data_IF_787078992222
#
_entry.id   IF_787078992222
#
_cell.length_a   1.000
_cell.length_b   1.000
_cell.length_c   1.000
_cell.angle_alpha   90.00
_cell.angle_beta   90.00
_cell.angle_gamma   90.00
#
_symmetry.space_group_name_H-M   'P 1'
#
loop_
_entity.id
_entity.type
_entity.pdbx_description
1 polymer ?
#
# COMPACT_ATOMS: atom_id res chain seq x y z
N UNK A 1 -7.92 -5.77 -2.75
CA UNK A 1 -6.66 -6.13 -2.67
C UNK A 1 -6.33 -7.09 -3.44
N UNK A 2 -6.20 -6.19 -4.81
CA UNK A 2 -4.99 -6.47 -5.99
C UNK A 2 -3.48 -6.18 -5.76
N UNK A 3 -2.91 -6.92 -5.09
CA UNK A 3 -1.31 -6.10 -4.99
C UNK A 3 -0.47 -6.52 -6.01
N UNK A 4 -0.94 -5.52 -7.25
CA UNK A 4 0.45 -5.64 -8.40
C UNK A 4 1.67 -5.11 -7.52
N UNK A 5 2.64 -6.10 -8.27
CA UNK A 5 4.11 -6.03 -7.19
C UNK A 5 5.35 -6.56 -9.11
N UNK A 6 5.55 -5.09 -9.69
CA UNK A 6 6.62 -5.80 -11.07
C UNK A 6 7.74 -6.15 -10.83
N UNK A 7 8.02 -6.17 -9.23
CA UNK A 7 9.66 -6.44 -8.88
C UNK A 7 9.06 -7.28 -7.49
N UNK A 8 9.79 -8.83 -6.73
CA UNK A 8 9.75 -9.22 -5.54
C UNK A 8 10.15 -8.34 -4.41
N UNK A 9 11.01 -7.35 -4.74
CA UNK A 9 10.82 -5.86 -3.88
C UNK A 9 10.11 -5.06 -3.74
N UNK A 10 9.53 -4.66 -2.27
CA UNK A 10 8.23 -3.89 -2.21
C UNK A 10 8.68 -2.64 -2.75
N UNK A 11 9.95 -2.18 -2.06
CA UNK A 11 10.60 -0.55 -2.35
C UNK A 11 10.50 -0.24 -3.85
N UNK A 12 11.27 -1.73 -4.74
CA UNK A 12 11.57 -1.27 -6.12
C UNK A 12 10.02 -1.35 -6.38
N UNK A 13 9.17 -1.89 -6.47
CA UNK A 13 7.70 -1.87 -7.04
C UNK A 13 6.97 -0.79 -6.93
N UNK A 14 7.53 -0.26 -5.69
CA UNK A 14 6.53 1.08 -5.09
C UNK A 14 7.38 2.57 -5.78
N UNK A 15 8.81 2.11 -6.38
CA UNK A 15 9.18 3.17 -7.16
C UNK A 15 8.68 3.45 -8.56
N UNK A 16 8.69 2.18 -9.43
CA UNK A 16 8.13 2.37 -10.87
C UNK A 16 6.29 2.12 -10.73
N UNK A 17 5.37 2.48 -9.77
CA UNK A 17 4.40 2.54 -9.68
C UNK A 17 3.79 4.18 -9.59
N UNK A 18 2.96 4.68 -10.26
CA UNK A 18 2.20 5.98 -10.46
C UNK A 18 2.02 6.80 -9.41
N UNK A 19 1.96 7.42 -8.99
CA UNK A 19 1.23 8.32 -7.30
C UNK A 19 0.29 8.43 -7.13
N UNK A 20 -1.22 7.79 -8.33
CA UNK A 20 -2.30 8.08 -7.94
C UNK A 20 -2.59 6.34 -7.27
N UNK A 21 -2.00 5.43 -7.54
CA UNK A 21 -1.59 3.99 -7.76
C UNK A 21 -1.65 3.87 -6.15
N UNK A 22 -0.43 4.33 -6.01
CA UNK A 22 0.75 4.66 -4.65
C UNK A 22 -0.07 4.77 -3.33
N UNK A 23 -1.19 5.99 -3.73
CA UNK A 23 -2.01 6.82 -3.03
C UNK A 23 -2.97 6.12 -2.09
N UNK A 24 -3.81 5.35 -3.24
CA UNK A 24 -4.47 4.59 -2.73
C UNK A 24 -4.23 3.06 -2.35
N UNK A 25 -2.90 2.70 -2.57
CA UNK A 25 -2.53 1.87 -1.76
C UNK A 25 -2.14 2.04 -0.12
N UNK A 26 -1.23 3.27 -0.30
CA UNK A 26 -1.25 3.86 1.10
C UNK A 26 -2.41 4.04 2.04
N UNK A 27 -3.64 4.84 1.43
CA UNK A 27 -4.70 4.97 2.29
C UNK A 27 -5.13 3.95 2.97
N UNK A 28 -5.46 2.25 2.05
CA UNK A 28 -5.86 0.82 2.39
C UNK A 28 -4.97 0.18 3.44
N UNK A 29 -3.53 0.48 3.48
CA UNK A 29 -2.30 0.41 4.13
C UNK A 29 -2.81 0.91 5.74
N UNK A 30 -3.42 2.21 5.52
CA UNK A 30 -3.10 2.65 6.74
C UNK A 30 -5.00 2.37 7.54
N UNK A 31 -5.67 2.51 6.90
CA UNK A 31 -7.06 1.72 6.88
C UNK A 31 -6.73 0.56 7.94
N UNK A 32 -5.86 -0.76 7.00
CA UNK A 32 -5.35 -1.82 8.17
C UNK A 32 -4.96 -1.66 9.35
N UNK A 33 -4.01 -0.48 8.99
CA UNK A 33 -2.98 -0.47 10.22
C UNK A 33 -3.88 0.16 11.79
N UNK A 34 -5.05 1.49 11.44
CA UNK A 34 -5.70 1.61 12.12
C UNK A 34 -6.74 0.60 12.75
N UNK A 35 -7.13 -0.35 12.10
CA UNK A 35 -8.27 -1.42 12.18
C UNK A 35 -7.53 -2.14 13.63
N UNK A 36 -6.17 -2.67 13.21
CA UNK A 36 -5.68 -3.24 13.98
C UNK A 36 -5.22 -2.19 15.14
N UNK A 37 -4.63 -1.38 15.43
CA UNK A 37 -4.01 -0.40 16.26
C UNK A 37 -4.99 0.54 17.24
N UNK A 38 -6.13 0.95 16.85
CA UNK A 38 -6.77 2.25 17.48
C UNK A 38 -7.78 1.12 17.87
N UNK A 39 -7.97 1.32 19.44
CA UNK A 39 -9.16 0.78 19.84
C UNK A 39 -10.26 1.51 19.88
N UNK A 40 -11.30 1.00 19.70
CA UNK A 40 -12.70 1.06 19.68
C UNK A 40 -13.49 1.97 20.43
#
# INVERSE_FOLDING_TARGET
>A
MQTFLPYPDFRASALVLDRRRLGKQRVEALQVLRGLTVPG
#
